data_IF_132007076241
#
_entry.id   IF_132007076241
#
_cell.length_a   1.000
_cell.length_b   1.000
_cell.length_c   1.000
_cell.angle_alpha   90.00
_cell.angle_beta   90.00
_cell.angle_gamma   90.00
#
_symmetry.space_group_name_H-M   'P 1'
#
loop_
_entity.id
_entity.type
_entity.pdbx_description
1 polymer ?
#
# COMPACT_ATOMS: atom_id res chain seq x y z
N UNK A 1 26.21 -2.59 -2.25
CA UNK A 1 24.41 -2.30 -2.82
C UNK A 1 24.00 -3.28 -1.73
N UNK A 2 22.87 -2.43 -0.67
CA UNK A 2 21.80 -3.49 -0.02
C UNK A 2 21.16 -4.46 -0.60
N UNK A 3 20.35 -5.68 -0.26
CA UNK A 3 19.72 -6.24 -0.99
C UNK A 3 18.04 -5.64 -1.05
N UNK A 4 17.64 -4.79 0.00
CA UNK A 4 16.41 -4.18 0.13
C UNK A 4 16.49 -2.75 1.14
N UNK A 5 16.78 -1.79 0.32
CA UNK A 5 15.79 -0.73 0.63
C UNK A 5 14.86 -0.73 1.88
N UNK A 6 14.49 -0.51 3.08
CA UNK A 6 13.21 -0.07 3.67
C UNK A 6 12.92 1.01 4.12
N UNK A 7 11.94 1.54 3.07
CA UNK A 7 11.39 2.54 3.67
C UNK A 7 10.37 2.98 4.89
N UNK A 8 10.94 3.61 5.51
CA UNK A 8 9.98 4.01 7.06
C UNK A 8 9.74 5.52 7.21
N UNK A 9 8.72 6.09 6.75
CA UNK A 9 7.64 7.64 7.38
C UNK A 9 7.28 7.26 8.27
N UNK A 10 7.73 8.30 8.98
CA UNK A 10 7.70 8.41 10.57
C UNK A 10 7.34 9.78 10.88
N UNK A 11 6.08 9.74 11.58
CA UNK A 11 5.35 11.30 11.76
C UNK A 11 4.48 11.26 13.40
N UNK A 12 4.63 11.40 14.20
CA UNK A 12 4.40 11.56 15.59
C UNK A 12 3.68 10.08 15.93
N UNK A 13 4.67 9.20 15.91
CA UNK A 13 4.40 7.77 16.16
C UNK A 13 4.88 6.91 17.48
N UNK A 14 5.85 7.98 18.08
CA UNK A 14 6.39 7.46 19.38
C UNK A 14 6.30 5.89 20.46
N UNK A 15 5.35 6.00 20.28
CA UNK A 15 4.30 4.99 21.14
C UNK A 15 4.54 3.59 20.20
N UNK A 16 4.89 3.61 19.13
CA UNK A 16 4.46 1.92 18.10
C UNK A 16 6.19 2.43 17.08
N UNK A 17 6.73 3.14 17.17
CA UNK A 17 8.17 3.15 16.41
C UNK A 17 9.39 2.31 17.13
N UNK A 18 9.43 1.90 18.22
CA UNK A 18 9.92 0.83 18.80
C UNK A 18 9.86 -0.15 18.59
N UNK A 19 8.66 -0.74 18.43
CA UNK A 19 8.39 -2.15 17.78
C UNK A 19 8.51 -2.43 16.25
N UNK A 20 8.41 -1.48 15.53
CA UNK A 20 8.61 -1.54 14.36
C UNK A 20 10.09 -1.07 14.08
N UNK A 21 10.99 -0.60 14.62
CA UNK A 21 12.20 -0.65 13.93
C UNK A 21 12.92 -2.33 14.74
N UNK A 22 12.07 -2.44 15.96
CA UNK A 22 13.14 -3.36 16.68
C UNK A 22 12.88 -4.94 15.40
N UNK A 23 11.50 -5.21 14.72
CA UNK A 23 11.02 -6.07 13.72
C UNK A 23 12.25 -6.11 12.44
N UNK A 24 13.03 -4.78 12.83
CA UNK A 24 13.51 -4.16 11.29
C UNK A 24 14.96 -4.81 11.64
N UNK A 25 15.53 -4.62 12.41
CA UNK A 25 16.66 -4.43 12.80
C UNK A 25 17.14 -6.34 12.89
N UNK A 26 16.38 -6.35 13.63
CA UNK A 26 16.37 -8.22 13.92
C UNK A 26 15.99 -9.29 12.70
N UNK A 27 15.63 -8.75 11.43
CA UNK A 27 15.80 -9.16 10.08
C UNK A 27 16.70 -9.90 9.91
N UNK A 28 16.20 -11.71 9.49
CA UNK A 28 17.11 -12.95 9.26
C UNK A 28 18.11 -12.18 7.86
N UNK A 29 17.43 -11.26 6.98
CA UNK A 29 18.29 -10.54 5.87
C UNK A 29 19.10 -9.77 6.37
N UNK A 30 20.29 -9.46 6.75
CA UNK A 30 21.35 -8.40 7.05
C UNK A 30 21.52 -7.56 6.14
N UNK A 31 21.72 -7.77 5.08
CA UNK A 31 22.03 -7.02 3.95
C UNK A 31 20.97 -6.31 3.49
N UNK A 32 20.42 -5.31 4.18
CA UNK A 32 19.02 -3.58 4.51
C UNK A 32 19.59 -3.00 4.45
N UNK A 33 19.24 -1.98 3.89
CA UNK A 33 19.33 -0.71 4.35
C UNK A 33 17.56 -0.13 5.02
N UNK A 34 17.59 0.70 6.23
CA UNK A 34 16.33 1.28 6.64
C UNK A 34 16.70 2.46 7.03
N UNK A 35 15.56 3.33 6.06
CA UNK A 35 15.46 4.53 5.20
C UNK A 35 14.39 4.94 5.81
N UNK A 36 14.69 5.52 7.05
CA UNK A 36 13.31 6.58 8.03
C UNK A 36 13.40 7.73 7.43
N UNK A 37 12.20 8.31 7.36
CA UNK A 37 11.95 9.85 7.08
C UNK A 37 10.86 10.45 8.40
N UNK A 38 12.11 10.80 8.65
CA UNK A 38 11.17 11.93 9.57
C UNK A 38 10.61 12.82 9.04
N UNK A 39 8.93 12.91 9.15
CA UNK A 39 8.17 13.77 8.69
C UNK A 39 7.77 15.13 9.29
N UNK A 40 8.85 16.08 10.28
CA UNK A 40 8.83 16.63 11.15
C UNK A 40 7.86 16.43 12.22
N UNK A 41 8.01 15.29 13.12
CA UNK A 41 7.48 14.95 14.45
C UNK A 41 7.92 16.00 15.32
N UNK A 42 6.60 16.24 16.15
CA UNK A 42 6.90 16.81 17.42
C UNK A 42 7.07 16.34 18.72
N UNK A 43 6.80 14.87 18.56
CA UNK A 43 6.61 13.79 19.79
C UNK A 43 8.35 13.55 20.23
N UNK A 44 8.67 11.99 20.77
CA UNK A 44 9.57 11.71 21.12
C UNK A 44 10.18 11.04 19.76
N UNK A 45 9.29 10.78 18.47
CA UNK A 45 9.76 9.61 17.40
C UNK A 45 11.65 10.17 17.13
N UNK A 46 11.88 11.60 16.19
CA UNK A 46 13.47 11.40 15.77
C UNK A 46 14.13 11.09 17.12
N UNK A 47 14.07 11.35 18.02
CA UNK A 47 14.58 10.96 19.65
C UNK A 47 14.72 9.43 19.00
N UNK A 48 13.11 8.83 19.32
CA UNK A 48 13.80 7.18 19.23
C UNK A 48 14.69 6.94 17.73
N UNK A 49 14.47 7.73 16.79
CA UNK A 49 14.96 6.91 15.75
C UNK A 49 16.84 7.10 15.97
N UNK A 50 17.25 8.20 16.72
CA UNK A 50 18.60 8.58 16.94
C UNK A 50 18.95 7.37 17.69
N UNK A 51 18.27 7.35 18.63
CA UNK A 51 18.78 6.47 19.17
C UNK A 51 19.00 4.58 18.66
N UNK A 52 18.34 4.70 18.27
CA UNK A 52 18.41 3.34 16.96
C UNK A 52 19.58 3.10 15.78
N UNK A 53 19.95 4.61 15.28
CA UNK A 53 20.72 4.70 14.23
C UNK A 53 22.38 4.64 14.73
N UNK A 54 22.30 5.04 16.49
CA UNK A 54 23.68 4.56 17.27
C UNK A 54 23.68 3.79 17.32
N UNK A 55 22.67 2.58 17.14
CA UNK A 55 22.84 0.94 17.54
C UNK A 55 23.35 0.27 16.38
N UNK A 56 22.55 0.48 15.32
CA UNK A 56 22.56 -0.10 14.63
C UNK A 56 22.86 0.69 12.71
N UNK A 57 24.22 0.82 12.23
CA UNK A 57 24.40 1.78 11.32
C UNK A 57 23.79 1.04 10.01
N UNK A 58 22.49 0.34 9.84
CA UNK A 58 21.76 0.41 8.51
C UNK A 58 20.40 1.50 8.57
N UNK A 59 20.53 2.05 9.74
CA UNK A 59 19.44 3.32 10.00
C UNK A 59 20.21 4.09 9.49
N UNK A 60 19.50 4.27 8.47
CA UNK A 60 19.78 6.59 7.99
C UNK A 60 18.15 7.22 7.93
N UNK A 61 18.60 8.15 9.08
CA UNK A 61 17.68 9.21 9.08
C UNK A 61 17.59 10.34 7.96
N UNK A 62 16.59 10.78 7.28
CA UNK A 62 16.10 12.19 6.85
C UNK A 62 15.44 13.05 7.17
N UNK A 63 15.72 14.22 7.41
CA UNK A 63 14.56 15.41 8.00
C UNK A 63 14.07 16.16 7.26
N UNK A 64 12.65 16.19 7.40
CA UNK A 64 11.89 16.78 6.60
C UNK A 64 10.94 17.74 7.28
N UNK A 65 9.98 18.99 6.63
CA UNK A 65 9.15 19.26 7.42
C UNK A 65 7.94 18.52 6.82
N UNK A 66 6.59 19.03 7.94
CA UNK A 66 5.78 17.86 7.14
C UNK A 66 5.29 17.78 5.76
N UNK A 67 5.38 17.41 5.39
CA UNK A 67 4.82 17.22 4.05
C UNK A 67 3.86 16.28 3.42
N UNK A 68 3.95 15.04 4.42
CA UNK A 68 2.65 14.41 4.17
C UNK A 68 2.93 12.74 3.45
N UNK A 69 2.34 11.83 4.20
CA UNK A 69 2.53 10.41 3.75
C UNK A 69 3.45 10.15 2.07
N UNK A 70 3.10 10.50 1.59
CA UNK A 70 3.22 10.55 -0.08
C UNK A 70 4.61 10.87 -0.16
N UNK A 71 4.99 12.24 -0.07
CA UNK A 71 6.08 12.94 -0.17
C UNK A 71 7.33 12.73 0.63
N UNK A 72 6.85 11.77 2.41
CA UNK A 72 7.90 11.14 2.89
C UNK A 72 8.39 9.46 2.13
N UNK A 73 7.51 9.04 1.42
CA UNK A 73 7.78 7.77 0.73
C UNK A 73 8.46 8.35 -0.37
N UNK A 74 8.24 9.10 -1.01
CA UNK A 74 9.23 9.68 -2.41
C UNK A 74 10.06 10.26 -2.25
N UNK A 75 10.65 11.00 -0.58
CA UNK A 75 11.55 10.93 -0.78
C UNK A 75 12.33 9.88 -0.10
N UNK A 76 11.95 8.90 0.58
CA UNK A 76 12.55 7.53 0.84
C UNK A 76 12.75 6.57 -0.59
N UNK A 77 12.24 6.64 -1.63
CA UNK A 77 12.34 6.21 -2.94
C UNK A 77 13.37 7.04 -3.64
N UNK A 78 13.81 8.41 -3.19
CA UNK A 78 15.23 8.71 -4.06
C UNK A 78 16.81 8.49 -3.11
N UNK A 79 16.04 8.11 -2.03
CA UNK A 79 17.40 7.97 -1.21
C UNK A 79 17.32 6.30 -1.54
N UNK A 80 16.58 5.49 -1.82
CA UNK A 80 16.82 4.11 -1.70
C UNK A 80 17.68 3.56 -2.73
N UNK A 81 18.81 2.73 -2.65
CA UNK A 81 19.81 2.30 -3.17
C UNK A 81 20.02 0.60 -3.46
N UNK A 82 19.14 -0.07 -2.41
CA UNK A 82 19.22 -1.62 -2.36
C UNK A 82 18.36 -2.20 -4.08
N UNK A 83 18.79 -3.44 -4.55
CA UNK A 83 18.45 -3.84 -5.41
C UNK A 83 16.73 -4.18 -5.68
N UNK A 84 16.18 -4.19 -4.35
CA UNK A 84 14.48 -3.89 -4.29
C UNK A 84 14.63 -3.11 -3.24
N UNK A 85 13.28 -2.40 -3.60
CA UNK A 85 12.83 -1.44 -2.68
C UNK A 85 11.10 -2.11 -1.68
N UNK A 86 11.09 -1.89 -0.11
CA UNK A 86 10.08 -2.39 0.60
C UNK A 86 9.54 -0.90 1.17
N UNK A 87 8.58 -1.26 1.78
CA UNK A 87 7.83 0.12 2.67
C UNK A 87 7.33 -0.36 4.13
N UNK A 88 7.33 -0.06 5.24
CA UNK A 88 6.87 -0.38 6.53
C UNK A 88 6.20 0.77 6.95
N UNK A 89 4.91 0.88 7.46
CA UNK A 89 4.39 1.86 8.34
C UNK A 89 5.05 2.14 9.38
N UNK A 90 5.12 3.50 10.19
CA UNK A 90 5.87 3.18 11.38
C UNK A 90 5.26 2.67 12.72
N UNK A 91 3.67 2.33 12.63
CA UNK A 91 2.86 1.78 13.53
C UNK A 91 2.88 0.36 13.40
N UNK A 92 3.47 -0.33 12.43
CA UNK A 92 3.34 -1.67 12.01
C UNK A 92 4.42 -2.20 12.53
N UNK A 93 4.87 -3.99 11.91
CA UNK A 93 5.96 -4.40 12.31
C UNK A 93 6.01 -5.81 11.17
N UNK A 94 6.98 -6.34 10.96
CA UNK A 94 7.15 -7.80 10.05
C UNK A 94 8.22 -9.10 10.87
N UNK A 95 7.66 -9.64 10.45
CA UNK A 95 8.03 -11.51 10.36
C UNK A 95 9.53 -11.05 10.10
N UNK A 96 10.40 -11.86 11.07
CA UNK A 96 11.86 -12.23 11.11
C UNK A 96 13.17 -12.40 9.70
N UNK A 97 11.56 -13.18 9.40
CA UNK A 97 12.12 -13.55 7.75
C UNK A 97 11.31 -12.66 6.63
N UNK A 98 11.11 -11.81 6.90
CA UNK A 98 9.65 -11.13 5.59
C UNK A 98 10.46 -10.68 4.73
N UNK A 99 12.00 -9.96 4.97
CA UNK A 99 12.46 -9.55 3.64
C UNK A 99 13.62 -10.52 3.09
N UNK A 100 13.86 -11.44 3.98
CA UNK A 100 14.62 -12.49 3.10
C UNK A 100 13.74 -13.56 2.37
N UNK A 101 13.03 -13.71 2.69
CA UNK A 101 11.92 -14.60 2.06
C UNK A 101 11.04 -13.83 0.67
N UNK A 102 11.01 -12.66 1.02
CA UNK A 102 10.80 -11.74 -0.55
C UNK A 102 11.72 -11.72 -1.51
N UNK A 103 12.86 -11.78 -0.90
CA UNK A 103 14.00 -10.79 -1.65
C UNK A 103 14.23 -12.54 -2.36
N UNK A 104 14.61 -13.66 -1.71
CA UNK A 104 14.71 -14.94 -2.16
C UNK A 104 14.19 -14.89 -3.49
N UNK A 105 12.80 -15.05 -3.14
CA UNK A 105 11.34 -15.16 -4.16
C UNK A 105 11.73 -14.62 -5.50
N UNK A 106 11.39 -13.07 -4.95
CA UNK A 106 12.13 -12.20 -5.98
C UNK A 106 13.23 -12.53 -7.12
N UNK A 107 14.26 -12.95 -6.57
CA UNK A 107 15.81 -13.25 -6.92
C UNK A 107 15.67 -14.57 -7.57
N UNK A 108 15.03 -15.22 -7.06
CA UNK A 108 14.80 -16.91 -8.09
C UNK A 108 14.05 -16.74 -9.22
N UNK A 109 12.84 -16.07 -9.30
CA UNK A 109 12.28 -15.84 -10.14
C UNK A 109 12.18 -14.53 -10.85
N UNK A 110 13.33 -14.11 -10.73
CA UNK A 110 13.50 -12.82 -11.85
C UNK A 110 12.65 -11.90 -11.56
N UNK A 111 11.33 -11.80 -10.73
CA UNK A 111 10.36 -11.04 -10.82
C UNK A 111 10.55 -9.41 -10.07
N UNK A 112 9.74 -8.44 -11.01
CA UNK A 112 9.99 -7.07 -10.53
C UNK A 112 9.14 -7.07 -8.83
N UNK A 113 8.35 -7.51 -8.79
CA UNK A 113 7.09 -7.94 -7.44
C UNK A 113 7.69 -8.88 -7.03
N UNK A 114 7.88 -9.20 -5.50
CA UNK A 114 6.99 -9.88 -4.68
C UNK A 114 6.23 -9.43 -3.70
N UNK A 115 5.23 -10.06 -2.81
CA UNK A 115 4.13 -10.02 -2.12
C UNK A 115 3.80 -10.84 -1.27
N UNK A 116 4.07 -10.24 0.23
CA UNK A 116 3.61 -11.33 0.93
C UNK A 116 2.08 -11.87 1.64
N UNK A 117 1.97 -12.37 2.13
CA UNK A 117 0.95 -12.11 3.09
C UNK A 117 1.04 -11.02 4.60
N UNK A 118 -0.50 -10.76 4.68
CA UNK A 118 -0.45 -9.88 5.79
C UNK A 118 -1.39 -10.61 6.80
N UNK A 119 -1.18 -9.64 8.31
CA UNK A 119 -2.33 -10.38 9.53
C UNK A 119 -2.51 -8.93 10.31
N UNK A 120 -4.06 -8.49 9.78
CA UNK A 120 -4.35 -7.22 10.79
C UNK A 120 -4.30 -8.17 12.48
N UNK A 121 -3.65 -7.12 12.84
CA UNK A 121 -3.48 -7.32 14.66
C UNK A 121 -4.27 -6.08 15.25
N UNK A 122 -5.66 -6.93 15.50
CA UNK A 122 -6.37 -6.19 16.94
C UNK A 122 -5.96 -6.04 18.18
N UNK A 123 -6.20 -4.93 18.87
CA UNK A 123 -6.17 -4.66 20.17
C UNK A 123 -6.87 -5.90 21.14
N UNK A 124 -8.18 -6.29 20.55
CA UNK A 124 -9.08 -6.83 21.50
C UNK A 124 -9.87 -8.00 20.45
N UNK A 125 -9.17 -8.47 19.93
CA UNK A 125 -9.76 -9.15 18.98
C UNK A 125 -9.00 -10.51 17.74
N UNK A 126 -9.49 -11.41 18.04
CA UNK A 126 -8.49 -12.18 16.99
C UNK A 126 -7.99 -11.99 15.42
N UNK A 127 -6.71 -12.40 15.29
CA UNK A 127 -6.11 -12.09 13.99
C UNK A 127 -7.00 -11.79 13.00
N UNK A 128 -7.04 -11.76 12.08
CA UNK A 128 -7.50 -11.94 10.29
C UNK A 128 -6.01 -11.72 10.24
N UNK A 129 -6.03 -13.06 9.27
CA UNK A 129 -5.31 -13.73 8.30
C UNK A 129 -5.49 -13.30 6.77
N UNK A 130 -4.79 -12.79 5.88
CA UNK A 130 -4.77 -13.26 4.24
C UNK A 130 -3.93 -14.30 4.17
N UNK A 131 -4.24 -15.19 3.35
CA UNK A 131 -2.87 -16.30 3.07
C UNK A 131 -3.41 -16.59 1.85
N UNK A 132 -1.49 -16.51 1.46
CA UNK A 132 -1.69 -17.06 -0.12
C UNK A 132 -1.34 -18.32 0.33
N UNK A 133 -1.19 -19.49 -1.08
CA UNK A 133 -1.63 -20.35 -0.48
C UNK A 133 -0.36 -20.85 -1.18
N UNK A 134 0.92 -20.59 -1.91
CA UNK A 134 1.89 -21.38 -2.10
C UNK A 134 2.52 -19.73 -3.26
N UNK A 135 3.87 -20.00 -3.30
CA UNK A 135 4.74 -19.30 -4.20
C UNK A 135 4.77 -19.61 -5.70
N UNK A 136 4.14 -18.69 -6.16
CA UNK A 136 3.66 -18.67 -7.64
C UNK A 136 3.80 -17.74 -8.52
N UNK A 137 4.44 -17.36 -9.75
CA UNK A 137 4.25 -16.32 -10.58
C UNK A 137 3.13 -15.71 -11.45
N UNK A 138 2.73 -14.56 -11.37
CA UNK A 138 1.97 -14.05 -12.45
C UNK A 138 2.45 -12.49 -13.33
N UNK A 139 2.24 -13.47 -14.46
CA UNK A 139 3.04 -11.92 -15.92
C UNK A 139 1.07 -11.43 -16.48
N UNK A 140 0.12 -11.65 -15.86
CA UNK A 140 -1.09 -10.96 -16.50
C UNK A 140 -1.48 -9.49 -15.58
N UNK A 141 -1.26 -8.57 -16.26
CA UNK A 141 -2.15 -7.51 -15.08
C UNK A 141 -3.36 -7.78 -14.26
N UNK A 142 -4.21 -9.04 -15.11
CA UNK A 142 -5.82 -9.24 -14.38
C UNK A 142 -5.31 -10.21 -13.23
N UNK A 143 -4.43 -11.25 -13.14
CA UNK A 143 -3.95 -11.93 -12.27
C UNK A 143 -3.20 -11.18 -11.34
N UNK A 144 -2.29 -10.27 -11.31
CA UNK A 144 -1.65 -9.58 -10.63
C UNK A 144 -2.65 -9.02 -9.38
N UNK A 145 -3.97 -8.08 -10.15
CA UNK A 145 -4.88 -7.38 -9.68
C UNK A 145 -5.67 -8.26 -8.75
N UNK A 146 -6.02 -9.71 -9.64
CA UNK A 146 -6.97 -10.54 -8.27
C UNK A 146 -5.72 -11.14 -7.15
N UNK A 147 -4.93 -11.11 -7.30
CA UNK A 147 -4.32 -12.33 -6.02
C UNK A 147 -3.66 -10.87 -5.06
N UNK A 148 -3.46 -9.48 -5.80
CA UNK A 148 -2.84 -8.89 -4.66
C UNK A 148 -4.39 -8.06 -4.17
N UNK A 149 -5.46 -8.63 -4.45
CA UNK A 149 -6.96 -8.23 -4.21
C UNK A 149 -6.86 -6.55 -4.14
N UNK A 150 -6.52 -5.93 -5.40
CA UNK A 150 -6.67 -4.42 -5.51
C UNK A 150 -7.91 -3.71 -5.63
N UNK A 151 -8.75 -3.93 -5.24
CA UNK A 151 -10.29 -3.66 -5.09
C UNK A 151 -10.63 -3.56 -3.74
N UNK A 152 -10.09 -4.28 -2.87
CA UNK A 152 -10.43 -4.39 -1.45
C UNK A 152 -8.53 -3.67 -0.74
N UNK A 153 -7.92 -3.94 -0.90
CA UNK A 153 -6.18 -3.51 0.09
C UNK A 153 -5.34 -3.29 -1.62
N UNK A 154 -5.63 -2.39 -1.39
CA UNK A 154 -4.65 -1.08 -2.42
C UNK A 154 -2.81 -1.22 -1.35
N UNK A 155 -2.56 -1.33 -0.99
CA UNK A 155 -1.40 -1.72 0.04
C UNK A 155 0.39 -1.37 -0.56
N UNK A 156 1.07 -1.07 -0.18
CA UNK A 156 2.20 -1.06 -0.70
C UNK A 156 3.15 -1.58 0.01
N UNK A 157 2.71 -2.07 1.25
CA UNK A 157 3.81 -2.54 2.41
C UNK A 157 4.18 -3.62 2.39
N UNK A 158 3.13 -4.67 2.01
CA UNK A 158 3.22 -6.11 2.28
C UNK A 158 4.40 -6.78 0.73
N UNK A 159 5.04 -5.99 -0.22
CA UNK A 159 5.22 -5.81 -1.27
C UNK A 159 7.59 -5.60 -1.02
N UNK A 160 7.79 -6.43 -2.08
CA UNK A 160 9.01 -5.71 -2.46
C UNK A 160 8.94 -5.27 -4.06
N UNK A 161 9.77 -4.05 -4.56
CA UNK A 161 9.54 -3.51 -5.60
C UNK A 161 11.02 -3.86 -6.50
N UNK A 162 11.59 -4.22 -6.87
CA UNK A 162 12.81 -3.40 -8.31
C UNK A 162 12.73 -2.61 -8.05
N UNK A 163 14.08 -2.15 -7.78
CA UNK A 163 14.34 -0.67 -7.95
C UNK A 163 14.31 -0.18 -9.29
N UNK A 164 15.11 -0.66 -9.81
CA UNK A 164 15.76 -0.68 -12.19
C UNK A 164 14.35 -0.33 -11.98
N UNK A 165 13.16 -1.42 -11.95
CA UNK A 165 11.69 -1.35 -12.10
C UNK A 165 11.28 -0.11 -12.00
N UNK A 166 11.09 0.22 -10.97
CA UNK A 166 10.45 1.96 -10.12
C UNK A 166 11.16 2.72 -11.08
N UNK A 167 12.45 2.69 -11.14
CA UNK A 167 12.96 4.27 -11.51
C UNK A 167 12.82 4.23 -13.23
N UNK A 168 12.80 3.22 -13.82
CA UNK A 168 12.26 3.11 -14.85
C UNK A 168 11.10 3.76 -15.89
N UNK A 169 9.94 3.01 -14.99
CA UNK A 169 8.61 3.53 -14.90
C UNK A 169 8.48 4.89 -14.09
N UNK A 170 8.90 5.57 -13.75
CA UNK A 170 8.99 7.29 -12.98
C UNK A 170 8.10 7.09 -11.82
N UNK A 171 7.94 6.00 -11.57
CA UNK A 171 6.69 5.71 -10.72
C UNK A 171 6.96 6.05 -9.10
N UNK A 172 6.03 7.25 -8.81
CA UNK A 172 5.98 8.03 -7.46
C UNK A 172 4.68 8.62 -7.02
N UNK A 173 4.46 8.22 -5.82
CA UNK A 173 2.82 8.58 -4.88
C UNK A 173 2.68 9.67 -5.33
N UNK A 174 1.39 9.89 -5.51
CA UNK A 174 0.72 11.34 -5.39
C UNK A 174 0.83 12.15 -4.48
N UNK A 175 1.58 13.28 -4.38
CA UNK A 175 1.56 14.19 -3.69
C UNK A 175 -0.13 14.74 -2.77
N UNK A 176 -0.03 14.80 -1.51
CA UNK A 176 -1.01 15.71 -0.83
C UNK A 176 -2.43 14.85 -0.61
N UNK A 177 -2.46 13.59 -1.22
CA UNK A 177 -3.72 12.87 -1.11
C UNK A 177 -3.91 11.70 -0.39
N UNK A 178 -4.55 11.49 -0.21
CA UNK A 178 -4.78 10.39 0.86
C UNK A 178 -5.22 9.25 0.12
N UNK A 179 -4.87 7.60 0.57
CA UNK A 179 -5.25 6.38 -0.55
C UNK A 179 -4.22 6.43 -1.47
N UNK A 180 -3.31 7.57 -1.68
CA UNK A 180 -1.78 7.42 -2.57
C UNK A 180 -1.40 6.16 -2.81
N UNK A 181 -1.43 5.09 -1.89
CA UNK A 181 -1.00 3.49 -2.18
C UNK A 181 -1.41 2.89 -3.37
N UNK A 182 -3.14 2.95 -3.20
CA UNK A 182 -3.89 2.46 -4.18
C UNK A 182 -3.45 2.44 -6.15
N UNK A 183 -3.23 3.90 -6.30
CA UNK A 183 -2.06 4.48 -7.64
C UNK A 183 -0.77 3.59 -7.64
N UNK A 184 -0.47 4.04 -6.76
CA UNK A 184 1.01 3.45 -7.01
C UNK A 184 1.30 2.29 -6.91
N UNK A 185 0.62 0.76 -6.11
CA UNK A 185 0.18 -0.67 -6.40
C UNK A 185 -0.67 -0.76 -8.37
N UNK A 186 -1.68 -0.21 -8.20
CA UNK A 186 -2.39 -0.52 -9.40
C UNK A 186 -1.18 -0.38 -10.96
N UNK A 187 -0.70 0.88 -11.27
CA UNK A 187 0.53 1.09 -11.52
C UNK A 187 1.59 0.37 -11.56
N UNK A 188 2.42 0.19 -10.72
CA UNK A 188 3.22 -0.68 -10.32
C UNK A 188 3.09 -2.50 -11.06
N UNK A 189 1.41 -2.64 -10.65
CA UNK A 189 1.53 -4.54 -11.03
C UNK A 189 0.98 -4.25 -12.85
N UNK A 190 0.51 -3.19 -13.21
CA UNK A 190 0.34 -3.19 -14.44
C UNK A 190 1.44 -3.34 -15.40
N UNK A 191 2.66 -2.00 -14.93
CA UNK A 191 3.70 -2.11 -15.57
C UNK A 191 4.85 -3.50 -15.83
N UNK A 192 4.63 -3.80 -14.17
CA UNK A 192 5.88 -5.41 -13.69
C UNK A 192 5.40 -6.33 -14.73
N UNK A 193 6.59 -6.95 -15.07
CA UNK A 193 6.42 -8.15 -16.03
C UNK A 193 6.14 -9.48 -15.32
N UNK A 194 6.57 -9.33 -14.07
CA UNK A 194 6.72 -10.67 -13.33
C UNK A 194 6.59 -10.23 -11.77
N UNK A 195 5.25 -10.72 -11.48
CA UNK A 195 4.95 -10.82 -9.60
C UNK A 195 4.86 -11.97 -9.10
N UNK A 196 5.61 -12.27 -7.91
CA UNK A 196 5.99 -13.83 -6.99
C UNK A 196 5.14 -13.42 -5.29
N UNK A 197 4.71 -14.67 -5.72
CA UNK A 197 3.81 -14.63 -4.35
C UNK A 197 4.65 -15.01 -3.49
N UNK A 198 4.74 -14.92 -1.81
CA UNK A 198 5.83 -15.29 -1.28
C UNK A 198 4.84 -15.52 0.38
N UNK A 199 4.23 -16.72 0.10
CA UNK A 199 3.56 -17.38 1.37
C UNK A 199 4.87 -17.56 2.82
N UNK A 200 4.33 -17.98 3.72
CA UNK A 200 4.53 -17.75 5.31
C UNK A 200 5.48 -16.85 6.14
N UNK A 201 4.97 -16.00 5.46
CA UNK A 201 5.77 -14.83 5.91
C UNK A 201 4.71 -13.90 6.00
N UNK A 202 4.90 -12.53 6.90
CA UNK A 202 3.63 -11.58 7.23
C UNK A 202 3.87 -10.61 7.23
N UNK A 203 3.77 -9.90 7.14
CA UNK A 203 3.47 -8.13 7.33
C UNK A 203 2.51 -8.09 8.10
N UNK A 204 2.55 -7.12 9.40
CA UNK A 204 1.22 -7.47 10.49
C UNK A 204 0.82 -6.06 10.67
N UNK A 205 0.34 -6.04 10.13
CA UNK A 205 -0.59 -4.48 10.41
C UNK A 205 -1.53 -4.30 11.82
N UNK A 206 -1.04 -3.23 12.60
CA UNK A 206 -1.92 -3.06 13.33
C UNK A 206 -2.96 -2.25 13.32
N UNK A 207 -3.98 -2.70 13.84
CA UNK A 207 -5.75 -2.12 13.56
C UNK A 207 -5.20 -0.77 14.68
N UNK A 208 -4.77 0.82 14.56
CA UNK A 208 -4.58 1.29 15.48
C UNK A 208 -6.03 1.96 15.60
N UNK A 209 -6.53 2.10 17.04
CA UNK A 209 -7.79 3.11 17.16
C UNK A 209 -7.41 4.71 16.42
N UNK A 210 -6.96 4.87 16.90
CA UNK A 210 -6.14 6.55 16.42
C UNK A 210 -5.43 6.71 15.43
N UNK A 211 -5.99 5.84 14.37
CA UNK A 211 -5.55 6.29 12.63
C UNK A 211 -6.17 6.99 11.86
N UNK A 212 -5.91 7.38 10.74
CA UNK A 212 -6.51 7.98 9.86
C UNK A 212 -7.60 7.51 9.15
N UNK A 213 -7.35 5.84 9.41
CA UNK A 213 -8.29 4.92 8.48
C UNK A 213 -9.15 4.76 9.43
N UNK A 214 -9.27 4.33 11.08
CA UNK A 214 -10.25 4.33 11.61
C UNK A 214 -11.34 5.23 12.81
N UNK A 215 -10.61 6.62 12.22
CA UNK A 215 -11.60 7.61 12.79
C UNK A 215 -12.60 8.12 11.26
N UNK A 216 -14.14 8.45 12.08
CA UNK A 216 -14.83 8.78 11.13
C UNK A 216 -14.13 9.55 10.20
N UNK A 217 -14.23 9.15 8.76
CA UNK A 217 -13.17 10.18 7.62
C UNK A 217 -14.06 11.71 7.35
N UNK A 218 -13.45 12.15 7.79
CA UNK A 218 -13.40 13.68 7.34
C UNK A 218 -13.96 14.05 5.72
N UNK A 219 -14.41 15.24 5.51
CA UNK A 219 -15.12 15.52 4.15
C UNK A 219 -13.93 15.25 2.97
N UNK A 220 -12.79 15.74 3.08
CA UNK A 220 -11.37 15.40 2.27
C UNK A 220 -10.94 14.25 2.09
N UNK A 221 -11.11 13.44 2.99
CA UNK A 221 -10.43 12.08 3.16
C UNK A 221 -11.77 11.36 2.01
N UNK A 222 -12.74 11.62 2.60
CA UNK A 222 -13.70 11.28 1.34
C UNK A 222 -13.75 11.30 0.25
N UNK A 223 -13.54 13.08 -0.73
CA UNK A 223 -13.64 13.62 -1.59
C UNK A 223 -12.02 12.65 -2.35
N UNK A 224 -11.07 12.43 -1.55
CA UNK A 224 -9.95 11.93 -1.75
C UNK A 224 -10.18 9.85 -2.32
N UNK A 225 -10.95 9.85 -1.34
CA UNK A 225 -11.12 8.25 -1.83
C UNK A 225 -11.65 8.08 -2.64
N UNK A 226 -13.15 8.87 -3.35
CA UNK A 226 -13.40 8.83 -4.37
C UNK A 226 -13.07 9.07 -5.59
N UNK A 227 -12.01 9.96 -5.42
CA UNK A 227 -11.04 10.31 -6.94
C UNK A 227 -10.10 9.23 -7.57
N UNK A 228 -9.47 8.90 -6.19
CA UNK A 228 -8.36 7.53 -6.16
C UNK A 228 -9.19 6.75 -6.81
N UNK A 229 -10.19 6.27 -6.38
CA UNK A 229 -10.78 5.12 -7.34
C UNK A 229 -11.94 5.65 -8.48
N UNK A 230 -12.05 7.07 -8.70
CA UNK A 230 -12.68 6.64 -9.84
C UNK A 230 -10.99 6.94 -11.01
N UNK A 231 -10.03 7.30 -10.55
CA UNK A 231 -8.65 7.75 -11.57
C UNK A 231 -8.06 5.68 -11.94
N UNK A 232 -8.61 5.04 -10.63
CA UNK A 232 -8.06 3.87 -10.84
C UNK A 232 -9.22 2.65 -11.95
N UNK A 233 -10.31 3.15 -12.09
CA UNK A 233 -11.47 2.61 -12.83
C UNK A 233 -11.41 2.96 -14.38
N UNK A 234 -10.56 4.59 -14.08
CA UNK A 234 -10.16 5.07 -15.58
C UNK A 234 -8.89 4.28 -16.12
N UNK A 235 -8.01 4.36 -15.37
CA UNK A 235 -6.69 3.97 -15.70
C UNK A 235 -7.07 1.91 -16.12
N UNK A 236 -7.67 1.41 -15.69
CA UNK A 236 -8.51 -0.20 -15.89
C UNK A 236 -8.67 -0.14 -17.19
N UNK A 237 -9.76 0.98 -17.49
CA UNK A 237 -10.71 1.35 -18.90
C UNK A 237 -9.83 1.72 -20.00
N UNK A 238 -8.51 2.56 -19.79
CA UNK A 238 -7.87 3.46 -20.70
C UNK A 238 -6.93 1.85 -21.40
N UNK A 239 -6.82 1.56 -20.31
CA UNK A 239 -5.81 0.03 -20.45
C UNK A 239 -6.52 -0.92 -21.05
N UNK A 240 -7.49 -1.24 -21.05
CA UNK A 240 -8.32 -2.45 -21.63
C UNK A 240 -8.02 -3.50 -20.45
N UNK A 241 -7.79 -3.15 -19.09
CA UNK A 241 -7.81 -4.38 -17.68
C UNK A 241 -8.70 -5.20 -17.86
N UNK A 242 -8.56 -6.61 -18.03
CA UNK A 242 -10.07 -7.28 -17.86
C UNK A 242 -10.14 -7.85 -16.42
N UNK A 243 -10.73 -7.27 -15.91
CA UNK A 243 -11.42 -7.61 -14.51
C UNK A 243 -12.35 -8.20 -14.57
N UNK A 244 -13.36 -8.96 -13.52
CA UNK A 244 -14.42 -9.33 -13.49
C UNK A 244 -15.55 -8.05 -13.03
N UNK A 245 -16.92 -7.93 -13.77
CA UNK A 245 -17.11 -6.87 -13.65
C UNK A 245 -18.14 -6.98 -11.96
N UNK A 246 -18.33 -5.36 -11.86
CA UNK A 246 -18.86 -5.18 -10.65
C UNK A 246 -17.54 -5.40 -9.31
N UNK A 247 -16.42 -6.44 -10.03
CA UNK A 247 -15.39 -6.92 -8.60
C UNK A 247 -14.85 -5.11 -8.83
N UNK A 248 -14.31 -4.22 -9.12
CA UNK A 248 -14.22 -2.42 -8.81
C UNK A 248 -15.33 -1.64 -9.63
N UNK A 249 -15.95 -1.16 -8.26
CA UNK A 249 -16.76 0.09 -8.41
C UNK A 249 -16.05 1.41 -7.98
N UNK A 250 -16.08 2.47 -8.57
CA UNK A 250 -15.85 3.46 -8.50
C UNK A 250 -17.39 4.58 -8.45
N UNK A 251 -17.22 5.32 -7.45
CA UNK A 251 -18.31 6.21 -6.85
C UNK A 251 -17.86 7.77 -7.74
N UNK A 252 -19.50 8.41 -8.83
CA UNK A 252 -19.49 8.36 -9.56
C UNK A 252 -20.24 9.84 -9.35
N UNK A 253 -21.38 9.43 -8.41
CA UNK A 253 -21.66 10.58 -8.23
C UNK A 253 -22.74 9.95 -6.44
N UNK A 254 -23.53 11.02 -5.74
CA UNK A 254 -23.84 11.04 -4.41
C UNK A 254 -25.00 11.99 -4.26
N UNK A 255 -25.98 11.50 -3.62
CA UNK A 255 -26.94 12.20 -3.74
C UNK A 255 -27.45 12.51 -2.20
N UNK A 256 -27.28 13.56 -1.81
CA UNK A 256 -27.12 13.90 0.07
C UNK A 256 -28.82 14.69 0.00
N UNK A 257 -29.29 14.28 1.41
CA UNK A 257 -30.33 15.17 1.38
C UNK A 257 -30.56 15.37 3.17
N UNK A 258 -30.72 16.56 3.59
CA UNK A 258 -30.09 16.82 5.01
C UNK A 258 -28.68 16.45 5.36
N UNK A 259 -28.10 16.30 5.07
CA UNK A 259 -26.42 15.62 5.04
C UNK A 259 -26.47 14.31 5.25
N UNK A 260 -27.84 13.36 5.14
CA UNK A 260 -27.63 12.13 5.13
C UNK A 260 -27.34 11.78 3.13
N UNK A 261 -27.04 10.37 2.83
CA UNK A 261 -26.51 10.01 1.36
C UNK A 261 -28.08 9.41 1.73
N UNK A 262 -28.82 9.83 0.70
CA UNK A 262 -30.06 9.19 -0.30
C UNK A 262 -30.19 8.24 -1.28
N UNK A 263 -29.01 8.72 -2.63
CA UNK A 263 -28.53 7.58 -2.99
C UNK A 263 -27.36 7.69 -3.67
N UNK A 264 -26.76 6.87 -3.83
CA UNK A 264 -25.07 6.66 -5.04
C UNK A 264 -24.78 5.99 -6.28
N UNK A 265 -24.45 6.68 -7.36
CA UNK A 265 -24.34 5.72 -8.36
C UNK A 265 -22.21 5.68 -8.76
N UNK A 266 -22.35 4.34 -9.03
CA UNK A 266 -21.13 3.75 -8.95
C UNK A 266 -21.37 3.03 -9.82
N UNK A 267 -19.68 3.58 -10.46
CA UNK A 267 -19.79 2.41 -12.53
C UNK A 267 -18.35 1.63 -11.75
N UNK A 268 -18.44 0.51 -12.42
CA UNK A 268 -17.80 -0.53 -13.01
C UNK A 268 -17.12 -0.42 -14.55
N UNK A 269 -16.19 -1.23 -15.25
CA UNK A 269 -15.80 -1.30 -16.48
C UNK A 269 -17.16 -1.18 -17.42
N UNK A 270 -18.42 -2.33 -17.02
CA UNK A 270 -19.39 -2.19 -17.97
C UNK A 270 -20.89 -2.21 -17.52
N UNK A 271 -20.87 -1.46 -16.27
CA UNK A 271 -22.24 -1.28 -15.93
C UNK A 271 -21.95 -0.03 -14.81
N UNK A 272 -23.01 0.50 -14.52
CA UNK A 272 -23.56 1.31 -13.64
C UNK A 272 -24.66 1.14 -12.39
N UNK A 273 -23.90 1.33 -11.38
CA UNK A 273 -25.07 1.29 -10.05
C UNK A 273 -25.64 1.82 -9.51
N UNK A 274 -27.17 1.76 -9.05
CA UNK A 274 -27.50 2.88 -8.48
C UNK A 274 -27.86 2.57 -6.94
N UNK A 275 -27.35 2.88 -5.73
CA UNK A 275 -27.62 2.50 -4.67
C UNK A 275 -28.65 2.90 -3.62
N UNK A 276 -29.82 2.88 -2.96
CA UNK A 276 -29.88 3.82 -1.56
C UNK A 276 -29.59 3.26 -0.23
N UNK A 277 -29.29 4.68 0.54
CA UNK A 277 -28.76 5.19 1.43
C UNK A 277 -27.30 4.38 1.54
N UNK A 278 -26.91 4.72 -0.19
CA UNK A 278 -25.62 4.07 -0.13
C UNK A 278 -24.85 2.54 -0.01
N UNK A 279 -25.70 2.22 0.32
CA UNK A 279 -25.46 0.25 1.07
C UNK A 279 -26.51 -0.26 -0.54
N UNK A 280 -27.68 -0.05 -0.49
CA UNK A 280 -29.04 -1.37 -1.10
C UNK A 280 -28.80 -0.82 -2.47
N UNK A 281 -28.38 -1.65 -3.06
CA UNK A 281 -28.12 -1.37 -4.47
C UNK A 281 -29.68 -1.86 -5.16
N UNK A 282 -30.78 -0.96 -5.93
CA UNK A 282 -31.73 -0.89 -6.67
C UNK A 282 -31.65 -0.98 -7.67
N UNK A 283 -30.74 -1.01 -8.71
CA UNK A 283 -30.21 -0.87 -9.84
C UNK A 283 -28.98 -1.17 -10.59
N UNK A 284 -28.75 -1.95 -11.79
CA UNK A 284 -27.68 -2.14 -12.58
C UNK A 284 -28.03 -1.89 -14.10
N UNK A 285 -27.23 -1.23 -14.49
CA UNK A 285 -27.66 -0.72 -15.97
C UNK A 285 -25.93 -1.60 -16.69
N UNK A 286 -26.09 -1.97 -17.52
CA UNK A 286 -25.14 -2.47 -18.50
C UNK A 286 -24.52 -1.59 -19.81
N UNK A 287 -23.16 -0.64 -19.66
CA UNK A 287 -22.93 0.22 -20.20
C UNK A 287 -22.94 -0.93 -22.06
N UNK A 288 -23.24 0.12 -22.90
CA UNK A 288 -22.87 -0.28 -24.38
C UNK A 288 -21.11 0.12 -24.19
N UNK A 289 -20.39 -0.82 -24.57
CA UNK A 289 -19.54 -0.50 -24.73
C UNK A 289 -19.32 -0.30 -26.76
N UNK A 290 -19.07 1.42 -26.13
CA UNK A 290 -19.27 1.79 -28.17
C UNK A 290 -18.00 1.92 -28.44
N UNK A 291 -17.74 0.20 -29.45
CA UNK A 291 -16.48 -0.10 -29.95
C UNK A 291 -15.61 1.59 -30.40
#
# INVERSE_FOLDING_TARGET
MAKVSVIVPVYNVEKYLKRCLDSLINQTLSDIDIICINDGSKDSSLQILEQYAQKDSRIVIYNQENSGLSVARNTGLEHASGEYIGFVDSDDWVDLDFYEKLYNSAKNNNADIAVADFIREHPNKKPKRLKLKEEKIYTTPEDKFMICKVHSEGCVWNKIYRTEFIHSINLKFVPKMYYEDRDFTIRSLYFSKKLVTTPNTYYRYFVNPKSIVNKRRNYIQDEHYILVRQQVLQFIKEHNIKVPDGLYKAEIYRYKLFGKTLFTIKESINSKYIFLFGKIQIFKMRLKNNG
#
